data_IF_576477536456
#
_entry.id   IF_576477536456
#
_cell.length_a   1.000
_cell.length_b   1.000
_cell.length_c   1.000
_cell.angle_alpha   90.00
_cell.angle_beta   90.00
_cell.angle_gamma   90.00
#
_symmetry.space_group_name_H-M   'P 1'
#
loop_
_entity.id
_entity.type
_entity.pdbx_description
1 polymer ?
#
# COMPACT_ATOMS: atom_id res chain seq x y z
N UNK A 1 -12.82 5.43 -7.25
CA UNK A 1 -12.98 6.63 -5.96
C UNK A 1 -14.66 7.45 -6.50
N UNK A 2 -15.37 7.58 -5.62
CA UNK A 2 -16.10 8.52 -5.31
C UNK A 2 -14.88 10.02 -5.24
N UNK A 3 -15.27 10.62 -6.61
CA UNK A 3 -14.37 11.79 -6.51
C UNK A 3 -14.73 12.52 -5.47
N UNK A 4 -15.46 12.77 -4.64
CA UNK A 4 -15.97 13.19 -3.15
C UNK A 4 -14.72 12.90 -1.91
N UNK A 5 -14.44 11.25 -1.87
CA UNK A 5 -13.46 11.01 -1.05
C UNK A 5 -11.91 11.70 -0.98
N UNK A 6 -11.49 11.10 -2.03
CA UNK A 6 -10.25 12.04 -2.52
C UNK A 6 -10.42 13.55 -2.59
N UNK A 7 -11.55 14.12 -2.99
CA UNK A 7 -11.21 15.83 -2.66
C UNK A 7 -11.33 16.24 -1.42
N UNK A 8 -12.09 14.95 -0.28
CA UNK A 8 -11.50 15.52 0.83
C UNK A 8 -10.38 14.98 1.38
N UNK A 9 -10.06 14.21 1.25
CA UNK A 9 -8.55 14.30 1.31
C UNK A 9 -7.41 15.43 0.83
N UNK A 10 -7.49 15.31 -0.52
CA UNK A 10 -6.84 16.11 -1.54
C UNK A 10 -7.10 17.44 -0.07
N UNK A 11 -8.09 18.52 0.43
CA UNK A 11 -8.47 19.37 0.64
C UNK A 11 -7.70 19.46 2.05
N UNK A 12 -7.87 18.63 2.56
CA UNK A 12 -7.17 18.16 4.28
C UNK A 12 -5.30 17.92 3.63
N UNK A 13 -4.79 17.65 2.98
CA UNK A 13 -3.46 18.13 2.36
C UNK A 13 -3.22 19.71 2.20
N UNK A 14 -3.93 19.87 1.18
CA UNK A 14 -4.00 21.32 0.62
C UNK A 14 -4.00 22.39 1.47
N UNK A 15 -4.85 22.71 2.95
CA UNK A 15 -5.74 23.74 3.26
C UNK A 15 -3.89 23.65 4.37
N UNK A 16 -3.96 25.32 4.69
CA UNK A 16 -3.00 25.41 5.68
C UNK A 16 -2.78 24.73 7.15
N UNK A 17 -1.75 24.18 7.89
CA UNK A 17 -1.92 23.91 8.92
C UNK A 17 -2.04 25.05 9.65
N UNK A 18 -2.71 25.20 11.01
CA UNK A 18 -2.94 26.35 11.75
C UNK A 18 -1.92 26.14 13.23
N UNK A 19 -0.85 26.88 12.39
CA UNK A 19 0.55 26.42 12.68
C UNK A 19 0.93 28.06 14.04
N UNK A 20 -0.26 28.63 14.18
CA UNK A 20 0.06 29.69 15.56
C UNK A 20 1.41 29.34 16.26
N UNK A 21 2.21 30.52 16.64
CA UNK A 21 3.50 30.34 17.48
C UNK A 21 4.19 29.41 17.35
N UNK A 22 4.35 28.59 16.41
CA UNK A 22 5.01 27.40 16.04
C UNK A 22 6.87 27.90 15.23
N UNK A 23 7.59 26.77 15.98
CA UNK A 23 9.21 27.44 15.27
C UNK A 23 9.39 26.92 13.99
N UNK A 24 10.48 27.91 14.02
CA UNK A 24 10.87 27.73 12.49
C UNK A 24 10.66 26.28 11.83
N UNK A 25 11.59 25.45 12.30
CA UNK A 25 11.02 24.04 12.65
C UNK A 25 10.31 23.01 12.21
N UNK A 26 9.16 23.42 12.87
CA UNK A 26 7.89 23.05 12.86
C UNK A 26 6.76 23.37 11.57
N UNK A 27 7.47 24.64 11.17
CA UNK A 27 6.64 25.19 9.99
C UNK A 27 7.19 24.62 8.59
N UNK A 28 8.87 24.20 8.60
CA UNK A 28 9.69 23.76 7.33
C UNK A 28 9.02 22.22 7.59
N UNK A 29 8.67 21.95 8.52
CA UNK A 29 8.35 20.18 8.50
C UNK A 29 6.77 20.06 8.18
N UNK A 30 6.01 20.95 8.07
CA UNK A 30 4.49 20.91 8.22
C UNK A 30 4.35 21.15 5.81
N UNK A 31 5.47 22.28 5.87
CA UNK A 31 5.61 22.48 4.26
C UNK A 31 6.02 21.45 3.90
N UNK A 32 7.25 20.05 3.87
CA UNK A 32 7.17 18.78 3.68
C UNK A 32 6.85 18.04 3.50
N UNK A 33 5.73 17.97 4.48
CA UNK A 33 4.31 17.11 5.14
C UNK A 33 3.56 17.35 3.85
N UNK A 34 3.91 18.63 3.17
CA UNK A 34 2.37 18.96 2.53
C UNK A 34 2.83 18.76 1.04
N UNK A 35 4.00 19.03 0.77
CA UNK A 35 4.50 18.72 -0.75
C UNK A 35 4.52 17.19 -0.66
N UNK A 36 5.02 16.28 0.53
CA UNK A 36 5.15 14.52 0.24
C UNK A 36 3.39 14.35 0.19
N UNK A 37 2.63 14.75 0.81
CA UNK A 37 1.18 14.36 0.84
C UNK A 37 1.05 14.80 -1.13
N UNK A 38 1.19 15.29 -1.28
CA UNK A 38 0.84 16.21 -2.64
C UNK A 38 1.44 15.22 -4.11
N UNK A 39 3.08 14.68 -3.58
CA UNK A 39 3.45 13.73 -4.14
C UNK A 39 2.54 12.59 -4.34
N UNK A 40 2.16 12.02 -3.25
CA UNK A 40 1.43 11.04 -3.02
C UNK A 40 -0.30 10.52 -3.44
N UNK A 41 -0.71 11.63 -3.43
CA UNK A 41 -1.66 11.77 -4.14
C UNK A 41 -1.88 12.07 -5.34
N UNK A 42 -0.90 12.54 -5.97
CA UNK A 42 -0.29 12.39 -7.17
C UNK A 42 -0.03 10.97 -7.57
N UNK A 43 0.37 9.95 -7.55
CA UNK A 43 0.77 8.70 -7.57
C UNK A 43 -0.74 8.01 -7.49
N UNK A 44 -1.77 8.02 -6.27
CA UNK A 44 -2.59 7.77 -6.28
C UNK A 44 -4.14 7.88 -7.15
N UNK A 45 -3.74 9.05 -7.96
CA UNK A 45 -4.70 9.41 -8.74
C UNK A 45 -4.43 8.62 -10.35
N UNK A 46 -3.24 8.73 -10.53
CA UNK A 46 -2.50 7.79 -11.44
C UNK A 46 -3.29 6.43 -11.84
N UNK A 47 -3.33 5.93 -10.27
CA UNK A 47 -3.52 4.08 -10.30
C UNK A 47 -5.23 3.94 -10.29
N UNK A 48 -5.92 4.78 -10.72
CA UNK A 48 -7.33 5.17 -10.48
C UNK A 48 -8.57 3.91 -9.87
N UNK A 49 -7.65 2.17 -9.91
CA UNK A 49 -8.58 1.32 -8.98
C UNK A 49 -8.10 1.86 -7.67
N UNK A 50 -9.11 1.37 -6.90
CA UNK A 50 -9.38 2.25 -5.30
C UNK A 50 -10.16 1.31 -4.84
N UNK A 51 -9.46 0.65 -3.51
CA UNK A 51 -10.69 -0.17 -2.20
C UNK A 51 -10.59 0.66 -1.02
N UNK A 52 -11.86 1.18 -1.15
CA UNK A 52 -12.19 1.86 0.02
C UNK A 52 -12.09 0.98 1.45
N UNK A 53 -12.39 -0.28 1.23
CA UNK A 53 -12.04 -0.89 2.40
C UNK A 53 -10.73 -1.28 2.94
N UNK A 54 -9.95 -1.50 1.80
CA UNK A 54 -8.49 -1.17 2.62
C UNK A 54 -7.76 0.20 2.71
N UNK A 55 -8.75 1.71 2.03
CA UNK A 55 -8.51 2.45 2.47
C UNK A 55 -8.33 2.89 4.29
N UNK A 56 -9.63 2.53 4.30
CA UNK A 56 -10.81 2.69 5.31
C UNK A 56 -9.45 1.83 7.01
N UNK A 57 -9.32 0.64 6.34
CA UNK A 57 -8.69 -0.10 7.65
C UNK A 57 -7.04 0.61 7.94
N UNK A 58 -7.02 1.29 6.20
CA UNK A 58 -5.25 2.09 6.38
C UNK A 58 -5.52 3.09 7.89
N UNK A 59 -6.40 4.12 7.25
CA UNK A 59 -6.49 5.46 7.80
C UNK A 59 -6.61 5.17 9.64
N UNK A 60 -8.19 4.23 9.87
CA UNK A 60 -8.26 3.48 11.14
C UNK A 60 -6.78 3.40 11.85
N UNK A 61 -5.96 2.77 11.11
CA UNK A 61 -4.49 2.40 11.44
C UNK A 61 -4.00 3.49 11.99
N UNK A 62 -4.10 4.91 11.89
CA UNK A 62 -3.29 6.15 11.92
C UNK A 62 -4.29 7.06 12.88
N UNK A 63 -5.63 6.50 13.69
CA UNK A 63 -6.50 7.27 13.93
C UNK A 63 -7.25 8.21 13.64
N UNK A 64 -7.79 7.50 12.38
CA UNK A 64 -8.50 8.44 11.06
C UNK A 64 -9.91 7.49 10.90
N UNK A 65 -11.01 8.13 11.05
CA UNK A 65 -12.07 7.56 10.13
C UNK A 65 -12.59 8.06 9.38
N UNK A 66 -12.77 7.65 8.27
CA UNK A 66 -13.32 8.00 6.60
C UNK A 66 -15.00 7.57 6.66
N UNK A 67 -15.77 8.94 7.37
CA UNK A 67 -17.36 8.63 7.65
C UNK A 67 -17.84 9.39 6.03
N UNK A 68 -18.68 8.58 5.90
CA UNK A 68 -20.09 8.87 4.73
C UNK A 68 -21.15 9.78 5.05
N UNK A 69 -21.90 10.75 4.93
CA UNK A 69 -23.04 10.90 4.84
C UNK A 69 -23.72 10.70 3.69
N UNK A 70 -25.37 11.13 3.70
CA UNK A 70 -26.10 10.76 2.64
C UNK A 70 -25.25 11.51 1.23
N UNK A 71 -24.64 12.60 0.64
CA UNK A 71 -23.80 13.09 0.32
C UNK A 71 -22.36 13.25 -0.23
N UNK A 72 -21.69 12.94 0.67
CA UNK A 72 -20.63 13.54 0.83
C UNK A 72 -19.63 12.58 1.79
N UNK A 73 -18.71 12.23 1.33
CA UNK A 73 -17.37 11.81 2.22
C UNK A 73 -16.43 12.88 2.94
N UNK A 74 -16.26 12.62 4.71
CA UNK A 74 -15.61 13.30 5.24
C UNK A 74 -14.59 12.69 6.12
N UNK A 75 -13.36 13.04 6.47
CA UNK A 75 -12.39 12.35 7.36
C UNK A 75 -12.37 13.01 8.67
N UNK A 76 -12.48 12.41 9.71
CA UNK A 76 -12.81 12.70 10.82
C UNK A 76 -11.62 11.95 11.32
N UNK A 77 -10.55 13.29 12.24
CA UNK A 77 -9.42 12.81 12.49
C UNK A 77 -8.85 13.84 14.14
N UNK A 78 -8.33 13.41 15.22
CA UNK A 78 -8.82 14.34 16.13
C UNK A 78 -6.85 14.55 16.13
N UNK A 79 -6.84 15.97 16.80
CA UNK A 79 -5.63 16.57 16.73
C UNK A 79 -5.44 17.78 15.94
N UNK A 80 -3.97 18.43 16.09
CA UNK A 80 -3.42 19.71 15.11
C UNK A 80 -2.99 19.58 14.03
N UNK A 81 -3.73 20.82 12.50
CA UNK A 81 -3.98 20.59 11.13
C UNK A 81 -2.31 19.36 10.85
N UNK A 82 -1.29 19.37 11.43
CA UNK A 82 0.16 18.83 11.21
C UNK A 82 -0.15 17.54 11.06
N UNK A 83 -0.37 17.15 12.27
CA UNK A 83 -0.81 15.98 13.04
C UNK A 83 -1.88 14.99 12.10
N UNK A 84 -3.14 15.53 11.68
CA UNK A 84 -3.52 15.19 10.95
C UNK A 84 -3.17 14.53 9.54
N UNK A 85 -2.32 16.17 8.74
CA UNK A 85 -2.01 15.65 7.90
C UNK A 85 -0.62 14.64 8.03
N UNK A 86 -0.47 14.38 9.01
CA UNK A 86 1.33 13.36 8.80
C UNK A 86 0.78 12.18 8.64
N UNK A 87 -0.44 12.23 9.19
CA UNK A 87 -1.16 10.79 9.87
C UNK A 87 -2.32 10.23 7.93
N UNK A 88 -2.46 11.00 7.66
CA UNK A 88 -2.90 10.92 6.12
C UNK A 88 -2.18 10.41 4.70
N UNK A 89 -1.02 11.22 5.50
CA UNK A 89 0.33 11.50 4.36
C UNK A 89 0.89 9.81 4.57
N UNK A 90 0.68 9.59 5.94
CA UNK A 90 1.21 7.81 6.37
C UNK A 90 0.02 6.89 6.12
N UNK A 91 -0.81 6.55 6.44
CA UNK A 91 -1.94 6.09 5.69
C UNK A 91 -2.08 6.22 4.22
N UNK A 92 -2.31 7.25 3.23
CA UNK A 92 -1.95 6.94 1.73
C UNK A 92 -0.33 6.01 1.50
N UNK A 93 0.64 6.11 2.10
CA UNK A 93 1.60 5.25 1.40
C UNK A 93 1.33 4.08 1.68
N UNK A 94 0.82 3.92 3.00
CA UNK A 94 0.32 2.36 3.47
C UNK A 94 -0.32 1.81 2.39
N UNK A 95 -1.30 2.65 1.82
CA UNK A 95 -2.55 2.75 1.08
C UNK A 95 -2.05 2.15 -0.68
N UNK A 96 -0.78 3.45 -0.85
CA UNK A 96 -0.35 2.66 -2.28
C UNK A 96 1.04 1.88 -2.22
N UNK A 97 1.37 1.42 -1.34
CA UNK A 97 2.36 0.23 -1.04
C UNK A 97 1.71 -1.03 -0.82
N UNK A 98 0.35 -1.22 -0.55
CA UNK A 98 -0.28 -2.37 -0.48
C UNK A 98 -0.79 -2.84 -1.60
N UNK A 99 -1.45 -1.52 -3.02
CA UNK A 99 -1.43 -2.40 -4.07
C UNK A 99 -0.28 -2.29 -4.83
N UNK A 100 0.67 -1.79 -4.65
CA UNK A 100 2.17 -1.95 -5.52
C UNK A 100 2.63 -3.01 -5.01
N UNK A 101 2.56 -3.76 -3.81
CA UNK A 101 2.99 -5.23 -3.41
C UNK A 101 1.54 -5.79 -3.98
N UNK A 102 0.16 -5.64 -3.81
CA UNK A 102 -0.66 -6.63 -4.67
C UNK A 102 -0.50 -6.60 -6.29
N UNK A 103 -0.11 -5.63 -7.24
CA UNK A 103 0.63 -5.47 -8.67
C UNK A 103 1.75 -6.38 -8.84
N UNK A 104 2.58 -6.09 -7.82
CA UNK A 104 3.94 -6.88 -7.93
C UNK A 104 4.01 -7.96 -7.31
N UNK A 105 2.87 -8.82 -6.52
CA UNK A 105 2.48 -9.84 -6.25
C UNK A 105 1.84 -11.07 -7.00
N UNK A 106 0.96 -10.27 -7.84
CA UNK A 106 0.04 -10.69 -8.66
C UNK A 106 0.99 -11.19 -10.10
N UNK A 107 2.01 -9.65 -10.02
CA UNK A 107 2.74 -9.99 -11.30
C UNK A 107 3.71 -10.98 -11.35
N UNK A 108 3.92 -11.04 -10.11
CA UNK A 108 5.32 -12.14 -9.27
C UNK A 108 5.21 -13.67 -9.41
N UNK A 109 5.08 -14.45 -11.29
CA UNK A 109 4.85 -15.81 -10.23
C UNK A 109 5.21 -16.47 -8.83
N UNK A 110 4.14 -16.65 -8.53
CA UNK A 110 4.72 -17.40 -6.80
C UNK A 110 5.57 -18.38 -6.91
N UNK A 111 6.81 -18.68 -6.11
CA UNK A 111 7.72 -19.01 -5.71
C UNK A 111 7.11 -20.81 -6.51
N UNK A 112 5.99 -20.82 -5.63
CA UNK A 112 4.97 -22.55 -5.60
C UNK A 112 4.35 -22.79 -6.97
N UNK A 113 3.94 -21.67 -7.86
CA UNK A 113 3.70 -21.56 -9.33
C UNK A 113 4.81 -21.60 -10.29
N UNK A 114 6.00 -21.51 -10.20
CA UNK A 114 6.84 -21.26 -10.72
C UNK A 114 7.74 -22.74 -10.44
N UNK A 115 7.49 -23.13 -9.21
CA UNK A 115 8.30 -24.64 -8.94
C UNK A 115 7.22 -25.82 -9.72
N UNK A 116 5.63 -25.46 -9.64
CA UNK A 116 4.56 -26.33 -10.24
C UNK A 116 5.32 -26.60 -11.61
N UNK A 117 5.62 -25.59 -12.64
CA UNK A 117 5.50 -25.34 -13.81
C UNK A 117 6.92 -26.26 -14.23
N UNK A 118 8.02 -26.05 -13.46
CA UNK A 118 9.28 -26.13 -13.63
C UNK A 118 9.27 -27.82 -13.82
N UNK A 119 8.16 -28.31 -12.94
CA UNK A 119 7.61 -30.12 -11.80
C UNK A 119 7.18 -30.20 -13.36
N UNK A 120 6.01 -29.60 -13.92
CA UNK A 120 5.50 -30.29 -15.12
C UNK A 120 6.21 -30.28 -16.16
N UNK A 121 7.24 -29.25 -16.46
CA UNK A 121 8.11 -29.36 -17.53
C UNK A 121 9.18 -30.71 -17.09
N UNK A 122 9.44 -30.93 -16.33
CA UNK A 122 10.25 -31.75 -15.91
C UNK A 122 9.87 -33.23 -16.45
N UNK A 123 8.40 -33.40 -15.78
CA UNK A 123 7.46 -34.31 -16.00
C UNK A 123 7.14 -34.76 -17.81
N UNK A 124 6.74 -33.47 -18.27
CA UNK A 124 6.57 -33.83 -20.07
C UNK A 124 8.14 -34.21 -20.79
N UNK A 125 9.43 -33.98 -20.31
CA UNK A 125 10.42 -34.63 -21.03
C UNK A 125 10.63 -36.16 -20.33
N UNK A 126 9.65 -36.15 -19.91
CA UNK A 126 9.96 -37.62 -19.08
C UNK A 126 10.72 -37.90 -18.03
N UNK A 127 10.74 -36.91 -17.39
CA UNK A 127 11.68 -37.76 -16.17
C UNK A 127 10.43 -37.84 -14.95
N UNK A 128 10.78 -38.58 -14.54
CA UNK A 128 10.04 -39.38 -13.18
C UNK A 128 10.96 -38.47 -12.03
N UNK A 129 10.15 -37.55 -11.50
CA UNK A 129 10.90 -36.98 -10.19
C UNK A 129 10.36 -37.65 -8.93
N UNK A 130 9.92 -39.08 -8.61
CA UNK A 130 10.09 -39.65 -7.36
C UNK A 130 11.32 -40.64 -7.77
N UNK A 131 11.14 -41.14 -8.74
CA UNK A 131 12.64 -41.95 -9.37
C UNK A 131 14.13 -41.55 -8.70
N UNK A 132 14.02 -40.03 -9.80
CA UNK A 132 15.15 -39.43 -9.06
C UNK A 132 15.31 -38.96 -7.66
N UNK A 133 14.82 -38.93 -7.34
CA UNK A 133 15.07 -38.54 -5.53
C UNK A 133 15.32 -39.48 -4.85
N UNK A 134 14.91 -41.02 -5.34
CA UNK A 134 15.44 -42.10 -4.77
C UNK A 134 16.75 -42.24 -5.09
N UNK A 135 17.24 -42.51 -6.71
CA UNK A 135 18.34 -42.20 -6.71
C UNK A 135 19.40 -41.57 -6.04
N UNK A 136 19.12 -40.35 -6.25
CA UNK A 136 19.87 -39.02 -5.67
C UNK A 136 20.52 -39.74 -4.32
N UNK A 137 18.77 -40.11 -2.94
CA UNK A 137 19.25 -40.52 -1.74
C UNK A 137 19.94 -41.73 -1.97
N UNK A 138 20.50 -42.79 -2.85
CA UNK A 138 21.35 -43.73 -2.58
C UNK A 138 22.49 -43.30 -3.02
N UNK A 139 22.38 -42.15 -3.98
CA UNK A 139 23.83 -41.66 -3.76
C UNK A 139 24.54 -40.73 -2.59
N UNK A 140 24.01 -40.06 -2.29
CA UNK A 140 23.91 -38.99 -0.80
C UNK A 140 24.38 -40.19 -0.08
N UNK A 141 23.82 -41.49 0.12
CA UNK A 141 24.15 -42.18 1.54
C UNK A 141 24.99 -43.55 0.99
N UNK A 142 25.99 -42.75 0.04
CA UNK A 142 26.79 -43.92 -0.31
C UNK A 142 28.04 -42.94 -0.13
N UNK A 143 29.35 -43.72 1.06
CA UNK A 143 30.10 -42.52 1.39
C UNK A 143 31.27 -41.98 0.31
#
# INVERSE_FOLDING_TARGET
>A
MSEAVFDAIAAKITEEPRLHGATKAVQQAAYRARRTGLKVLEKAAREREFDESVLKATFARYGMRLVRSASEYSIVADGDGLDIRRNIVKALRVYCRSRYMSAHNAARPSANRARADRRAELAAMGIDLARFREVCEVIDSTP
#
